data_IF_469231494153
#
_entry.id   IF_469231494153
#
_cell.length_a   1.000
_cell.length_b   1.000
_cell.length_c   1.000
_cell.angle_alpha   90.00
_cell.angle_beta   90.00
_cell.angle_gamma   90.00
#
_symmetry.space_group_name_H-M   'P 1'
#
loop_
_entity.id
_entity.type
_entity.pdbx_description
1 polymer ?
#
# COMPACT_ATOMS: atom_id res chain seq x y z
N UNK A 1 22.12 -15.82 -54.52
CA UNK A 1 22.90 -16.20 -52.72
C UNK A 1 22.14 -15.28 -52.26
N UNK A 2 21.34 -15.77 -51.14
CA UNK A 2 20.61 -14.54 -50.05
C UNK A 2 21.14 -14.05 -48.92
N UNK A 3 20.81 -12.50 -49.47
CA UNK A 3 21.61 -11.44 -48.35
C UNK A 3 21.07 -11.70 -46.82
N UNK A 4 22.17 -11.11 -45.67
CA UNK A 4 21.54 -10.74 -44.58
C UNK A 4 20.37 -9.77 -44.35
N UNK A 5 19.31 -9.96 -43.69
CA UNK A 5 18.36 -9.17 -43.83
C UNK A 5 18.76 -7.69 -42.91
N UNK A 6 18.51 -6.44 -43.16
CA UNK A 6 18.51 -5.42 -42.11
C UNK A 6 18.04 -5.54 -40.28
N UNK A 7 17.45 -6.24 -40.34
CA UNK A 7 17.10 -6.89 -38.64
C UNK A 7 18.52 -7.28 -37.86
N UNK A 8 18.79 -8.66 -39.10
CA UNK A 8 19.92 -9.07 -38.12
C UNK A 8 21.17 -8.02 -38.74
N UNK A 9 21.64 -7.35 -39.18
CA UNK A 9 22.51 -6.69 -39.51
C UNK A 9 22.31 -5.74 -38.20
N UNK A 10 21.02 -5.31 -37.64
CA UNK A 10 20.97 -4.35 -36.59
C UNK A 10 21.28 -5.13 -35.51
N UNK A 11 20.54 -6.05 -35.26
CA UNK A 11 20.87 -7.22 -34.04
C UNK A 11 22.18 -7.44 -33.72
N UNK A 12 22.98 -7.71 -34.79
CA UNK A 12 24.32 -7.98 -34.87
C UNK A 12 25.21 -6.87 -33.89
N UNK A 13 25.30 -5.16 -34.92
CA UNK A 13 25.11 -4.12 -34.37
C UNK A 13 24.95 -3.96 -32.64
N UNK A 14 24.01 -4.07 -32.60
CA UNK A 14 23.15 -3.69 -31.13
C UNK A 14 24.13 -4.78 -29.99
N UNK A 15 24.36 -6.06 -30.40
CA UNK A 15 24.74 -7.02 -29.81
C UNK A 15 23.84 -7.80 -29.01
N UNK A 16 22.85 -7.53 -29.90
CA UNK A 16 21.46 -8.89 -29.10
C UNK A 16 21.75 -9.78 -29.96
N UNK A 17 22.27 -10.59 -30.61
CA UNK A 17 22.50 -11.46 -31.19
C UNK A 17 23.03 -12.64 -30.47
N UNK A 18 22.18 -13.96 -30.31
CA UNK A 18 22.47 -15.10 -29.34
C UNK A 18 24.03 -15.82 -29.86
N UNK A 19 24.53 -16.12 -29.27
CA UNK A 19 26.06 -17.37 -30.10
C UNK A 19 26.29 -17.44 -30.77
N UNK A 20 24.98 -18.51 -31.27
CA UNK A 20 25.16 -19.45 -32.52
C UNK A 20 24.39 -18.40 -33.81
N UNK A 21 23.53 -17.51 -33.78
CA UNK A 21 23.10 -16.20 -34.83
C UNK A 21 24.23 -15.97 -34.83
N UNK A 22 24.82 -15.27 -34.08
CA UNK A 22 26.24 -13.94 -34.07
C UNK A 22 27.48 -14.82 -35.54
N UNK A 23 27.75 -16.31 -34.79
CA UNK A 23 28.37 -17.03 -35.82
C UNK A 23 28.33 -17.50 -37.07
N UNK A 24 26.95 -17.84 -37.42
CA UNK A 24 26.17 -17.89 -38.47
C UNK A 24 26.45 -16.59 -39.79
N UNK A 25 25.97 -14.92 -38.63
CA UNK A 25 26.16 -14.06 -39.42
C UNK A 25 28.33 -13.50 -39.47
N UNK A 26 28.95 -13.74 -38.57
CA UNK A 26 29.84 -13.53 -39.11
C UNK A 26 30.31 -14.40 -40.08
N UNK A 27 30.03 -16.28 -40.43
CA UNK A 27 30.44 -16.56 -41.71
C UNK A 27 30.13 -16.20 -42.81
N UNK A 28 28.97 -15.65 -42.82
CA UNK A 28 28.37 -14.51 -44.04
C UNK A 28 28.67 -13.54 -44.68
N UNK A 29 29.57 -13.16 -43.24
CA UNK A 29 30.03 -11.55 -44.08
C UNK A 29 31.83 -11.70 -43.74
N UNK A 30 32.09 -13.27 -43.44
CA UNK A 30 33.34 -13.13 -44.38
C UNK A 30 33.61 -13.49 -45.74
N UNK A 31 32.09 -14.20 -46.29
CA UNK A 31 31.35 -14.67 -47.56
C UNK A 31 31.35 -13.71 -48.56
N UNK A 32 30.65 -12.80 -47.90
CA UNK A 32 30.00 -11.78 -49.07
C UNK A 32 29.93 -10.32 -48.85
N UNK A 33 30.89 -9.96 -49.62
CA UNK A 33 31.36 -8.58 -50.22
C UNK A 33 30.08 -7.61 -50.06
N UNK A 34 28.77 -7.76 -50.59
CA UNK A 34 27.81 -7.03 -50.50
C UNK A 34 27.52 -6.96 -48.88
N UNK A 35 27.04 -7.81 -48.24
CA UNK A 35 26.81 -7.32 -46.50
C UNK A 35 27.56 -6.91 -45.97
N UNK A 36 29.44 -6.94 -45.95
CA UNK A 36 30.19 -6.46 -45.50
C UNK A 36 30.03 -4.93 -45.97
N UNK A 37 29.93 -4.49 -47.01
CA UNK A 37 29.90 -2.59 -47.73
C UNK A 37 28.60 -2.59 -46.97
N UNK A 38 27.36 -3.21 -46.93
CA UNK A 38 27.04 -2.33 -46.16
C UNK A 38 26.63 -2.33 -44.14
N UNK A 39 27.40 -3.57 -43.86
CA UNK A 39 27.83 -3.12 -42.62
C UNK A 39 28.76 -2.21 -42.17
N UNK A 40 29.72 -2.03 -42.99
CA UNK A 40 30.59 -0.77 -42.96
C UNK A 40 29.82 0.47 -43.17
N UNK A 41 28.89 0.52 -44.04
CA UNK A 41 28.03 1.75 -44.02
C UNK A 41 27.47 2.15 -42.73
N UNK A 42 26.51 1.57 -42.35
CA UNK A 42 25.97 1.53 -41.03
C UNK A 42 27.29 2.01 -40.09
N UNK A 43 28.33 1.07 -39.99
CA UNK A 43 29.12 1.27 -38.97
C UNK A 43 29.61 2.62 -39.20
N UNK A 44 29.94 3.48 -40.01
CA UNK A 44 30.52 4.31 -40.56
C UNK A 44 29.59 5.51 -39.91
N UNK A 45 27.64 5.36 -40.06
CA UNK A 45 27.00 5.93 -39.64
C UNK A 45 27.27 6.36 -37.76
N UNK A 46 27.23 5.29 -37.08
CA UNK A 46 27.79 5.32 -35.65
C UNK A 46 28.77 5.79 -35.32
N UNK A 47 29.77 5.52 -36.19
CA UNK A 47 31.04 6.13 -35.62
C UNK A 47 31.12 7.59 -35.54
N UNK A 48 30.10 8.83 -36.67
CA UNK A 48 29.51 10.10 -36.51
C UNK A 48 28.53 10.31 -35.53
N UNK A 49 27.83 9.65 -35.20
CA UNK A 49 27.07 9.64 -33.86
C UNK A 49 27.90 9.50 -32.72
N UNK A 50 28.81 8.56 -32.51
CA UNK A 50 29.44 8.54 -31.33
C UNK A 50 30.68 9.53 -31.35
N UNK A 51 30.75 10.78 -32.17
CA UNK A 51 31.49 11.13 -32.74
C UNK A 51 30.81 13.21 -31.78
N UNK A 52 29.70 12.98 -31.89
CA UNK A 52 28.98 14.03 -31.23
C UNK A 52 29.64 14.56 -29.59
N UNK A 53 29.17 15.65 -29.46
CA UNK A 53 29.74 15.65 -28.37
C UNK A 53 29.00 15.68 -27.23
N UNK A 54 28.87 15.31 -26.29
CA UNK A 54 28.20 14.87 -24.98
C UNK A 54 27.28 16.10 -24.34
N UNK A 55 26.58 16.39 -24.82
CA UNK A 55 25.65 17.33 -23.77
C UNK A 55 25.29 17.48 -22.92
N UNK A 56 25.70 18.04 -21.65
CA UNK A 56 25.52 18.14 -20.33
C UNK A 56 24.29 18.57 -19.85
N UNK A 57 23.23 17.81 -19.32
CA UNK A 57 21.70 19.08 -19.38
C UNK A 57 22.05 20.01 -18.52
N UNK A 58 21.52 21.20 -18.61
CA UNK A 58 21.63 22.29 -17.90
C UNK A 58 21.19 22.32 -16.43
N UNK A 59 22.01 23.03 -15.55
CA UNK A 59 22.49 22.93 -13.80
C UNK A 59 20.65 23.03 -13.15
N UNK A 60 19.75 23.48 -13.79
CA UNK A 60 18.12 23.77 -13.57
C UNK A 60 17.25 21.77 -14.17
N UNK A 61 18.14 21.46 -14.82
CA UNK A 61 16.86 20.18 -15.51
C UNK A 61 16.20 19.39 -14.32
N UNK A 62 16.82 19.37 -13.33
CA UNK A 62 16.28 18.40 -11.92
C UNK A 62 15.33 19.34 -10.97
N UNK A 63 16.22 20.64 -10.92
CA UNK A 63 14.82 21.16 -10.07
C UNK A 63 13.60 21.97 -11.22
N UNK A 64 13.61 22.10 -12.22
CA UNK A 64 12.19 22.03 -13.41
C UNK A 64 11.36 20.32 -13.17
N UNK A 65 12.15 19.22 -12.91
CA UNK A 65 11.37 18.13 -13.10
C UNK A 65 10.70 18.12 -12.01
N UNK A 66 11.68 17.99 -10.74
CA UNK A 66 11.09 18.02 -9.68
C UNK A 66 9.64 18.82 -9.17
N UNK A 67 9.71 20.22 -9.59
CA UNK A 67 8.95 21.23 -9.76
C UNK A 67 7.68 20.59 -10.11
N UNK A 68 7.90 20.20 -11.59
CA UNK A 68 6.73 19.43 -11.87
C UNK A 68 5.89 18.55 -11.54
N UNK A 69 6.72 17.70 -10.84
CA UNK A 69 6.41 16.57 -9.89
C UNK A 69 5.95 16.86 -8.70
N UNK A 70 6.43 18.58 -8.30
CA UNK A 70 5.75 18.32 -7.08
C UNK A 70 4.46 18.16 -6.54
N UNK A 71 3.69 17.21 -5.49
CA UNK A 71 2.71 17.32 -4.95
C UNK A 71 1.72 18.22 -4.42
N UNK A 72 0.66 18.74 -5.87
CA UNK A 72 -0.31 19.51 -5.26
C UNK A 72 -0.98 19.55 -3.82
N UNK A 73 -0.90 20.68 -2.78
CA UNK A 73 -1.39 20.36 -1.64
C UNK A 73 -3.38 20.20 -1.86
N UNK A 74 -3.28 18.80 -1.10
CA UNK A 74 -5.07 18.38 -1.46
C UNK A 74 -5.76 19.45 -0.98
N UNK A 75 -6.86 20.34 -1.20
CA UNK A 75 -7.37 21.46 -0.89
C UNK A 75 -8.44 20.51 0.22
N UNK A 76 -9.03 20.83 1.43
CA UNK A 76 -9.63 20.65 2.50
C UNK A 76 -9.20 19.26 3.50
N UNK A 77 -8.33 18.83 3.03
CA UNK A 77 -8.26 17.43 3.98
C UNK A 77 -8.35 17.66 5.55
N UNK A 78 -8.15 19.07 6.00
CA UNK A 78 -8.55 19.30 7.64
C UNK A 78 -9.95 19.52 7.43
N UNK A 79 -10.73 19.61 6.73
CA UNK A 79 -12.13 19.80 7.05
C UNK A 79 -12.64 18.45 7.24
N UNK A 80 -12.19 17.48 6.53
CA UNK A 80 -12.10 15.82 6.75
C UNK A 80 -12.29 14.89 8.15
N UNK A 81 -10.84 15.83 8.51
CA UNK A 81 -10.43 15.67 9.99
C UNK A 81 -11.40 16.33 11.16
N UNK A 82 -11.60 17.59 10.41
CA UNK A 82 -12.48 17.74 11.63
C UNK A 82 -13.91 17.35 11.38
N UNK A 83 -14.32 16.78 10.13
CA UNK A 83 -15.66 16.04 10.07
C UNK A 83 -15.00 15.13 10.77
N UNK A 84 -14.07 14.22 11.24
CA UNK A 84 -14.22 13.01 11.79
C UNK A 84 -14.35 13.72 13.19
N UNK A 85 -13.31 14.33 13.80
CA UNK A 85 -13.09 14.93 15.14
C UNK A 85 -14.50 15.21 15.90
N UNK A 86 -15.25 15.93 14.98
CA UNK A 86 -16.83 16.25 15.38
C UNK A 86 -17.21 14.99 15.66
N UNK A 87 -17.76 14.42 14.68
CA UNK A 87 -18.56 12.97 14.68
C UNK A 87 -18.08 12.25 15.97
N UNK A 88 -17.18 11.86 16.59
CA UNK A 88 -16.51 11.21 17.29
C UNK A 88 -16.99 11.84 18.71
N UNK A 89 -16.38 13.26 18.59
CA UNK A 89 -17.13 14.03 19.67
C UNK A 89 -18.70 14.13 20.38
N UNK A 90 -19.28 13.87 18.96
CA UNK A 90 -20.80 13.60 19.07
C UNK A 90 -20.81 12.20 19.70
N UNK A 91 -20.38 11.22 19.12
CA UNK A 91 -20.49 9.91 19.48
C UNK A 91 -20.49 9.27 20.94
N UNK A 92 -19.12 10.30 21.50
CA UNK A 92 -18.89 10.22 23.12
C UNK A 92 -19.75 11.16 23.57
N UNK A 93 -20.92 12.13 23.02
CA UNK A 93 -21.11 13.07 23.66
C UNK A 93 -22.58 12.10 24.09
N UNK A 94 -22.99 11.26 23.33
CA UNK A 94 -24.12 10.36 22.95
C UNK A 94 -24.21 9.07 23.97
N UNK A 95 -22.72 8.44 23.77
CA UNK A 95 -22.46 7.22 24.45
C UNK A 95 -22.58 7.32 26.21
N UNK A 96 -21.86 8.53 26.60
CA UNK A 96 -21.32 9.16 27.41
C UNK A 96 -22.92 8.60 28.69
N UNK A 97 -23.67 8.89 29.01
CA UNK A 97 -24.91 8.36 29.36
C UNK A 97 -24.74 6.46 30.01
N UNK A 98 -24.44 5.92 28.93
CA UNK A 98 -24.62 4.55 28.76
C UNK A 98 -23.13 4.32 29.31
N UNK A 99 -22.37 4.89 29.28
CA UNK A 99 -21.15 4.74 29.98
C UNK A 99 -20.88 5.12 31.44
N UNK A 100 -22.02 5.65 31.92
CA UNK A 100 -22.12 6.26 33.29
C UNK A 100 -23.27 4.88 33.83
N UNK A 101 -24.35 4.93 33.02
CA UNK A 101 -24.92 3.89 33.65
C UNK A 101 -24.52 1.77 33.77
N UNK A 102 -23.82 1.83 32.94
CA UNK A 102 -22.89 0.99 33.15
C UNK A 102 -21.70 1.31 33.88
N UNK A 103 -21.00 1.86 34.27
CA UNK A 103 -20.32 2.34 35.49
C UNK A 103 -21.01 1.84 36.98
N UNK A 104 -21.97 3.08 37.07
CA UNK A 104 -23.16 2.96 37.92
C UNK A 104 -23.60 1.45 38.73
N UNK A 105 -23.59 0.84 37.26
CA UNK A 105 -24.45 -0.46 37.93
C UNK A 105 -23.61 -1.69 38.16
N UNK A 106 -22.57 -1.38 37.71
CA UNK A 106 -20.77 -2.04 37.65
C UNK A 106 -20.29 -2.21 39.50
N UNK A 107 -19.95 -0.74 39.53
CA UNK A 107 -18.80 -0.25 40.37
C UNK A 107 -19.41 -0.43 41.89
N UNK A 108 -21.15 -0.91 42.20
CA UNK A 108 -21.44 -1.58 43.37
C UNK A 108 -20.27 -2.86 43.69
N UNK A 109 -20.47 -3.46 42.71
CA UNK A 109 -20.06 -4.92 42.70
C UNK A 109 -17.95 -4.81 42.53
N UNK A 110 -17.50 -3.84 42.20
CA UNK A 110 -16.48 -3.74 42.11
C UNK A 110 -15.82 -3.10 43.47
N UNK A 111 -16.46 -1.79 44.17
CA UNK A 111 -16.50 -1.18 45.05
C UNK A 111 -15.41 -2.07 46.14
N UNK A 112 -16.00 -3.46 46.65
CA UNK A 112 -15.07 -3.99 47.73
C UNK A 112 -13.35 -4.50 47.22
N UNK A 113 -13.37 -4.61 45.89
CA UNK A 113 -11.89 -4.64 45.67
C UNK A 113 -11.03 -3.94 46.08
N UNK A 114 -11.64 -2.34 45.38
CA UNK A 114 -10.57 -1.08 45.46
C UNK A 114 -10.81 -0.48 47.15
N UNK A 115 -11.53 -0.64 47.97
CA UNK A 115 -11.79 -0.39 49.77
C UNK A 115 -10.80 -1.43 50.29
N UNK A 116 -10.29 -2.44 49.34
CA UNK A 116 -9.78 -3.12 50.67
C UNK A 116 -8.07 -2.82 50.82
N UNK A 117 -8.59 -2.33 52.08
CA UNK A 117 -7.58 -2.30 52.75
C UNK A 117 -6.15 -3.44 53.23
N UNK A 118 -5.25 -2.89 52.57
CA UNK A 118 -4.13 -4.51 52.45
C UNK A 118 -2.89 -4.13 53.65
N UNK A 119 -3.45 -3.85 55.05
CA UNK A 119 -2.50 -4.31 56.05
C UNK A 119 -2.30 -5.51 56.85
N UNK A 120 -3.69 -6.17 56.75
CA UNK A 120 -4.09 -7.37 57.90
C UNK A 120 -4.43 -8.49 57.51
N UNK A 121 -3.96 -9.30 55.85
CA UNK A 121 -4.31 -10.24 55.77
C UNK A 121 -2.67 -11.26 56.30
N UNK A 122 -3.14 -12.16 57.06
CA UNK A 122 -2.29 -13.08 56.93
C UNK A 122 -2.20 -13.97 56.20
N UNK A 123 -0.75 -14.45 55.68
CA UNK A 123 -0.76 -15.13 54.26
C UNK A 123 -1.59 -16.40 54.33
N UNK A 124 -2.58 -17.22 55.47
CA UNK A 124 -3.32 -17.89 55.09
C UNK A 124 -4.30 -17.63 54.86
N UNK A 125 -4.93 -16.53 55.42
CA UNK A 125 -6.16 -16.21 55.06
C UNK A 125 -6.11 -15.36 53.45
N UNK A 126 -5.19 -14.67 52.44
CA UNK A 126 -4.98 -14.95 50.95
C UNK A 126 -4.39 -15.83 50.52
N UNK A 127 -4.41 -16.79 50.89
CA UNK A 127 -4.15 -18.27 50.66
C UNK A 127 -5.25 -18.93 50.50
N UNK A 128 -6.11 -18.90 51.15
CA UNK A 128 -7.75 -19.55 51.60
C UNK A 128 -8.54 -18.50 50.98
N UNK A 129 -8.56 -17.44 50.62
CA UNK A 129 -9.44 -16.67 49.63
C UNK A 129 -8.93 -16.82 48.27
N UNK A 130 -8.04 -16.87 47.70
CA UNK A 130 -7.33 -16.98 46.51
C UNK A 130 -7.79 -18.35 45.87
N UNK A 131 -7.97 -19.19 47.02
CA UNK A 131 -8.04 -20.82 46.62
C UNK A 131 -9.52 -20.74 46.48
N UNK A 132 -10.24 -20.35 47.34
CA UNK A 132 -11.81 -20.47 47.02
C UNK A 132 -12.40 -19.40 45.80
N UNK A 133 -12.00 -18.45 45.73
CA UNK A 133 -12.05 -17.68 44.19
C UNK A 133 -11.60 -18.38 42.99
N UNK A 134 -10.60 -19.06 43.27
CA UNK A 134 -10.23 -19.73 42.21
C UNK A 134 -10.73 -20.87 41.74
N UNK A 135 -11.26 -21.78 43.05
CA UNK A 135 -12.54 -22.88 42.95
C UNK A 135 -13.73 -22.29 42.68
N UNK A 136 -14.19 -21.04 42.54
CA UNK A 136 -15.37 -20.50 42.27
C UNK A 136 -15.11 -19.69 41.20
N UNK A 137 -14.42 -19.04 40.72
CA UNK A 137 -13.99 -19.27 39.24
C UNK A 137 -13.86 -20.07 38.51
N UNK A 138 -13.39 -21.18 38.41
CA UNK A 138 -13.58 -22.76 37.64
C UNK A 138 -14.77 -23.00 37.93
N UNK A 139 -15.43 -23.24 38.76
CA UNK A 139 -16.72 -23.76 38.66
C UNK A 139 -18.16 -22.74 38.24
N UNK A 140 -17.84 -21.43 38.00
CA UNK A 140 -18.97 -20.25 37.16
C UNK A 140 -18.71 -20.67 35.36
N UNK A 141 -16.61 -20.79 35.01
CA UNK A 141 -16.22 -20.83 34.19
C UNK A 141 -16.59 -22.62 32.87
N UNK A 142 -16.82 -23.62 34.26
CA UNK A 142 -17.66 -24.68 33.56
C UNK A 142 -19.17 -24.68 33.85
N UNK A 143 -19.58 -23.98 34.15
CA UNK A 143 -21.15 -23.37 34.35
C UNK A 143 -21.79 -22.21 32.98
N UNK A 144 -20.20 -21.87 32.68
CA UNK A 144 -20.58 -20.95 31.52
C UNK A 144 -19.61 -21.01 30.06
N UNK A 145 -20.24 -22.39 29.52
CA UNK A 145 -19.04 -22.22 28.39
C UNK A 145 -19.19 -21.08 27.72
N UNK A 146 -18.14 -20.09 27.70
CA UNK A 146 -18.14 -18.63 26.69
C UNK A 146 -17.73 -19.32 25.63
N UNK A 147 -18.70 -19.94 24.77
CA UNK A 147 -18.69 -19.79 23.65
C UNK A 147 -18.40 -18.49 22.52
N UNK A 148 -17.60 -18.12 22.23
CA UNK A 148 -16.76 -16.78 21.57
C UNK A 148 -18.09 -16.41 20.85
N UNK A 149 -18.83 -15.39 20.64
CA UNK A 149 -19.60 -15.23 20.04
C UNK A 149 -19.81 -15.26 18.57
N UNK A 150 -20.31 -16.18 18.14
CA UNK A 150 -20.23 -16.75 16.45
C UNK A 150 -20.65 -15.63 15.90
N UNK A 151 -20.00 -15.07 15.14
CA UNK A 151 -21.00 -14.10 14.42
C UNK A 151 -21.28 -14.70 13.00
N UNK A 152 -21.90 -15.10 12.94
CA UNK A 152 -22.82 -16.57 11.95
C UNK A 152 -23.80 -15.49 10.98
N UNK A 153 -23.14 -14.75 9.93
CA UNK A 153 -23.44 -13.77 9.38
C UNK A 153 -24.40 -14.55 8.14
N UNK A 154 -25.58 -14.49 7.50
CA UNK A 154 -26.28 -15.31 6.44
C UNK A 154 -25.00 -15.13 5.32
N UNK A 155 -24.70 -15.68 4.41
CA UNK A 155 -23.59 -15.26 2.99
C UNK A 155 -24.32 -13.55 2.57
N UNK A 156 -25.65 -14.19 2.41
CA UNK A 156 -25.76 -12.54 1.87
C UNK A 156 -25.62 -11.52 2.33
N UNK A 157 -25.46 -11.32 3.92
CA UNK A 157 -24.98 -10.56 4.74
C UNK A 157 -23.43 -10.17 4.59
N UNK A 158 -22.95 -11.10 4.38
CA UNK A 158 -21.89 -11.00 4.03
C UNK A 158 -20.99 -10.59 2.57
N UNK A 159 -21.86 -10.95 1.69
CA UNK A 159 -22.09 -10.29 0.14
C UNK A 159 -22.27 -9.01 0.44
N UNK A 160 -23.04 -8.02 1.35
CA UNK A 160 -23.18 -6.96 1.22
C UNK A 160 -22.00 -6.15 1.92
N UNK A 161 -21.36 -6.53 2.84
CA UNK A 161 -20.57 -5.62 3.70
C UNK A 161 -19.50 -5.78 2.74
N UNK A 162 -18.57 -6.91 1.92
CA UNK A 162 -17.70 -6.79 1.13
C UNK A 162 -18.20 -6.27 -0.41
N UNK A 163 -19.16 -6.18 -1.05
CA UNK A 163 -20.09 -5.44 -1.44
C UNK A 163 -20.13 -3.62 -1.22
N UNK A 164 -20.10 -3.47 0.05
CA UNK A 164 -20.14 -2.26 0.25
C UNK A 164 -18.56 -1.21 1.00
N UNK A 165 -17.88 -2.44 1.41
CA UNK A 165 -16.67 -2.01 1.32
C UNK A 165 -15.67 -1.73 0.19
N UNK A 166 -15.92 -2.58 -0.85
CA UNK A 166 -15.45 -2.18 -1.78
C UNK A 166 -16.13 -1.32 -2.76
N UNK A 167 -17.12 -0.61 -3.12
CA UNK A 167 -18.05 0.25 -3.46
C UNK A 167 -17.25 1.45 -3.00
N UNK A 168 -16.97 1.63 -1.13
CA UNK A 168 -16.20 2.50 -0.99
C UNK A 168 -14.96 2.88 -0.94
N UNK A 169 -14.23 1.44 -1.20
CA UNK A 169 -12.78 1.63 -1.87
C UNK A 169 -12.83 2.07 -3.38
N UNK A 170 -13.78 1.64 -4.23
CA UNK A 170 -13.79 2.79 -5.94
C UNK A 170 -14.10 3.62 -5.49
N UNK A 171 -15.15 4.11 -4.76
CA UNK A 171 -15.09 5.84 -4.65
C UNK A 171 -13.88 6.50 -4.65
N UNK A 172 -13.87 5.87 -3.27
CA UNK A 172 -12.22 6.26 -2.48
C UNK A 172 -11.09 6.59 -3.87
N UNK A 173 -10.29 5.63 -4.55
CA UNK A 173 -9.68 5.44 -5.60
C UNK A 173 -10.26 6.53 -6.89
N UNK A 174 -11.50 6.40 -7.09
CA UNK A 174 -11.73 7.66 -8.12
C UNK A 174 -12.22 9.36 -7.57
N UNK A 175 -12.16 9.39 -6.37
CA UNK A 175 -12.05 10.68 -6.28
C UNK A 175 -10.50 11.26 -6.33
N UNK A 176 -9.60 10.27 -5.82
CA UNK A 176 -8.18 10.28 -6.03
C UNK A 176 -7.74 10.29 -7.64
N UNK A 177 -8.03 9.71 -8.40
CA UNK A 177 -7.57 9.67 -9.19
C UNK A 177 -8.39 11.07 -10.38
N UNK A 178 -9.57 11.35 -10.04
CA UNK A 178 -9.85 12.49 -10.52
C UNK A 178 -9.14 13.44 -10.46
N UNK A 179 -9.26 14.24 -9.41
CA UNK A 179 -8.30 15.42 -8.79
C UNK A 179 -6.56 15.23 -9.29
N UNK A 180 -6.31 14.38 -9.81
CA UNK A 180 -4.58 14.05 -10.66
C UNK A 180 -5.18 14.56 -11.81
N UNK A 181 -6.48 13.91 -12.71
CA UNK A 181 -6.51 14.06 -14.20
C UNK A 181 -6.78 15.77 -14.16
N UNK A 182 -7.61 16.50 -13.10
CA UNK A 182 -8.05 17.59 -13.54
C UNK A 182 -6.91 18.91 -13.64
N UNK A 183 -5.69 18.64 -13.13
CA UNK A 183 -4.65 19.36 -12.35
C UNK A 183 -4.06 18.70 -13.82
N UNK A 184 -3.59 18.44 -14.61
CA UNK A 184 -3.09 18.10 -15.88
C UNK A 184 -3.42 18.61 -17.14
N UNK A 185 -5.03 18.73 -16.72
CA UNK A 185 -5.79 19.53 -18.11
C UNK A 185 -5.83 21.07 -18.04
N UNK A 186 -5.13 21.38 -16.86
CA UNK A 186 -5.24 22.93 -16.69
C UNK A 186 -3.74 23.41 -17.10
N UNK A 187 -2.82 22.88 -16.99
CA UNK A 187 -1.54 23.10 -17.65
C UNK A 187 -1.58 23.46 -18.79
N UNK A 188 -1.81 22.17 -19.82
CA UNK A 188 -2.19 22.16 -20.94
C UNK A 188 -2.45 23.42 -21.83
N UNK A 189 -3.70 24.16 -20.73
CA UNK A 189 -4.34 25.11 -21.48
C UNK A 189 -3.76 26.47 -21.48
N UNK A 190 -2.90 26.88 -20.27
CA UNK A 190 -1.82 27.61 -20.18
C UNK A 190 -0.49 28.10 -20.87
#
# INVERSE_FOLDING_TARGET
MTHLTEQQINEYLDGELDAATRLDVERHLAACVVCRQTMNELQTVFNMLDALPEISPSTDLTSRVLNELAPQPIPGWWLLLAGQAFAAALLLRVLWPAVQTAVNLGMPYLKPLFTFTWPSLSPDLLFQLVREWVTAVSLYLEQFAVTPPSFSLPPTQWGFLVLTAFVVWLAGNHILLQNGRQENRREVSD
#
